data_IF_055075064191
#
_entry.id   IF_055075064191
#
_cell.length_a   1.000
_cell.length_b   1.000
_cell.length_c   1.000
_cell.angle_alpha   90.00
_cell.angle_beta   90.00
_cell.angle_gamma   90.00
#
_symmetry.space_group_name_H-M   'P 1'
#
loop_
_entity.id
_entity.type
_entity.pdbx_description
1 polymer ?
#
# COMPACT_ATOMS: atom_id res chain seq x y z
N UNK A 1 -6.25 -0.59 -1.58
CA UNK A 1 -5.08 -2.12 -1.38
C UNK A 1 -4.12 -1.75 0.02
N UNK A 2 -4.60 -3.25 0.60
CA UNK A 2 -3.86 -3.36 1.85
C UNK A 2 -2.68 -4.80 1.45
N UNK A 3 -1.38 -4.41 1.84
CA UNK A 3 -0.25 -5.26 1.79
C UNK A 3 0.53 -4.97 2.53
N UNK A 4 1.32 -6.39 2.68
CA UNK A 4 2.19 -5.85 4.47
C UNK A 4 3.40 -6.99 3.60
N UNK A 5 4.64 -6.31 4.69
CA UNK A 5 5.89 -6.75 4.20
C UNK A 5 7.32 -7.00 5.86
N UNK A 6 7.98 -7.76 5.54
CA UNK A 6 8.16 -8.62 6.41
C UNK A 6 9.62 -7.50 7.47
N UNK A 7 9.67 -6.23 6.75
CA UNK A 7 10.76 -5.82 7.12
C UNK A 7 10.95 -4.40 6.67
N UNK A 8 11.27 -2.68 7.33
CA UNK A 8 11.28 -1.09 7.36
C UNK A 8 11.90 -1.80 5.71
N UNK A 9 13.55 -2.23 5.05
CA UNK A 9 13.74 -2.18 3.91
C UNK A 9 12.59 -2.96 3.12
N UNK A 10 11.80 -4.00 3.04
CA UNK A 10 10.93 -4.29 2.55
C UNK A 10 9.92 -3.24 2.01
N UNK A 11 9.33 -2.20 3.16
CA UNK A 11 8.27 -1.32 3.47
C UNK A 11 9.08 -0.31 2.18
N UNK A 12 10.21 -0.15 2.14
CA UNK A 12 10.61 0.98 1.69
C UNK A 12 10.64 0.88 0.20
N UNK A 13 11.16 -0.57 -0.18
CA UNK A 13 11.46 -1.17 -1.16
C UNK A 13 10.01 -1.19 -2.10
N UNK A 14 9.28 -1.60 -1.81
CA UNK A 14 7.44 -1.53 -2.08
C UNK A 14 6.98 -0.16 -2.42
N UNK A 15 7.65 0.41 -1.60
CA UNK A 15 6.92 2.09 -1.95
C UNK A 15 7.57 2.28 -2.87
N UNK A 16 9.32 2.54 -2.79
CA UNK A 16 9.57 2.76 -4.19
C UNK A 16 9.48 2.35 -5.50
N UNK A 17 9.07 1.14 -5.58
CA UNK A 17 8.64 0.30 -6.57
C UNK A 17 7.22 1.09 -7.12
N UNK A 18 6.27 1.33 -6.31
CA UNK A 18 4.97 1.73 -6.43
C UNK A 18 5.36 3.49 -7.47
N UNK A 19 5.95 4.07 -6.47
CA UNK A 19 6.44 5.36 -7.45
C UNK A 19 6.83 5.14 -8.26
N UNK A 20 8.19 4.53 -8.55
CA UNK A 20 8.70 4.52 -10.29
C UNK A 20 7.47 3.90 -10.87
N UNK A 21 6.82 2.98 -10.59
CA UNK A 21 5.79 2.08 -11.46
C UNK A 21 4.83 3.59 -12.18
N UNK A 22 4.23 4.25 -10.79
CA UNK A 22 3.44 5.14 -11.05
C UNK A 22 3.90 6.26 -12.33
N UNK A 23 5.10 7.08 -11.92
CA UNK A 23 6.16 7.90 -12.52
C UNK A 23 5.63 7.12 -14.03
N UNK A 24 6.27 6.02 -14.18
CA UNK A 24 6.36 5.09 -15.94
C UNK A 24 5.39 5.43 -15.90
N UNK A 25 4.02 5.40 -15.21
CA UNK A 25 2.81 5.29 -15.97
C UNK A 25 1.83 6.44 -16.39
N UNK A 26 2.95 8.18 -15.89
CA UNK A 26 2.47 9.48 -15.54
C UNK A 26 1.14 9.71 -14.98
N UNK A 27 0.90 9.00 -13.77
CA UNK A 27 0.24 8.86 -12.77
C UNK A 27 0.81 9.48 -11.75
N UNK A 28 0.08 10.55 -10.90
CA UNK A 28 0.79 11.48 -10.02
C UNK A 28 0.00 10.13 -8.59
N UNK A 29 1.54 10.58 -8.00
CA UNK A 29 1.37 10.31 -6.64
C UNK A 29 0.92 11.43 -6.05
N UNK A 30 -0.42 11.27 -5.43
CA UNK A 30 -0.66 12.85 -4.41
C UNK A 30 -0.15 12.70 -3.56
N UNK A 31 -0.17 12.12 -2.23
CA UNK A 31 0.82 12.02 -1.08
C UNK A 31 1.37 10.98 -0.09
N UNK A 32 2.17 10.67 -0.11
CA UNK A 32 3.24 9.55 1.11
C UNK A 32 3.06 9.85 2.40
N UNK A 33 2.30 9.15 3.03
CA UNK A 33 2.69 9.58 4.90
C UNK A 33 3.20 8.31 5.41
N UNK A 34 4.00 8.15 6.32
CA UNK A 34 4.51 7.36 7.44
C UNK A 34 6.18 6.82 6.82
N UNK A 35 6.68 7.40 5.57
CA UNK A 35 7.61 6.84 4.71
C UNK A 35 9.40 7.01 5.79
N UNK A 36 9.20 8.18 6.69
CA UNK A 36 10.26 8.15 7.30
C UNK A 36 10.48 7.40 8.93
N UNK A 37 10.26 6.09 8.76
CA UNK A 37 10.32 5.39 9.64
C UNK A 37 9.05 4.65 10.33
N UNK A 38 7.86 5.20 9.51
CA UNK A 38 6.83 4.34 9.70
C UNK A 38 6.60 2.70 9.28
N UNK A 39 6.10 2.31 10.42
CA UNK A 39 5.61 0.46 10.16
C UNK A 39 4.67 0.38 9.49
N UNK A 40 3.87 1.49 9.13
CA UNK A 40 2.74 1.82 8.44
C UNK A 40 2.84 3.20 7.00
N UNK A 41 2.45 2.65 6.07
CA UNK A 41 2.75 3.94 4.80
C UNK A 41 1.59 3.82 4.49
N UNK A 42 0.93 4.56 3.86
CA UNK A 42 0.04 5.33 3.25
C UNK A 42 0.50 5.81 1.59
N UNK A 43 0.28 5.46 0.89
CA UNK A 43 0.19 6.23 -0.79
C UNK A 43 -1.07 6.69 -1.17
N UNK A 44 -1.52 7.53 -1.54
CA UNK A 44 -2.86 8.11 -2.19
C UNK A 44 -2.45 8.24 -3.53
N UNK A 45 -2.93 7.80 -4.44
CA UNK A 45 -2.78 7.76 -5.91
C UNK A 45 -4.38 8.23 -6.27
N UNK A 46 -4.59 9.09 -5.93
CA UNK A 46 -6.73 9.51 -5.97
C UNK A 46 -7.51 8.66 -6.02
N UNK A 47 -7.47 7.69 -7.12
CA UNK A 47 -8.19 6.53 -6.96
C UNK A 47 -8.67 5.41 -6.32
N UNK A 48 -7.17 5.67 -6.06
CA UNK A 48 -6.55 4.21 -5.28
C UNK A 48 -6.03 5.00 -3.88
N UNK A 49 -5.81 4.15 -2.66
CA UNK A 49 -4.88 4.16 -1.33
C UNK A 49 -4.17 2.46 -1.29
N UNK A 50 -3.31 2.93 -1.22
CA UNK A 50 -2.51 2.12 -0.85
C UNK A 50 -2.01 1.59 0.53
N UNK A 51 -2.44 1.11 1.48
CA UNK A 51 -1.35 0.91 2.46
C UNK A 51 -0.41 -0.69 2.81
N UNK A 52 0.85 -0.09 3.10
CA UNK A 52 1.99 -0.69 3.32
C UNK A 52 1.92 -1.10 4.64
N UNK A 53 1.91 -2.26 5.56
CA UNK A 53 2.06 -2.89 6.89
C UNK A 53 3.41 -3.44 6.97
N UNK A 54 3.94 -3.14 7.95
CA UNK A 54 4.82 -3.96 8.67
C UNK A 54 3.86 -5.45 9.24
N UNK A 55 4.30 -6.63 8.97
CA UNK A 55 3.67 -7.97 9.29
C UNK A 55 2.95 -7.57 10.87
N UNK A 56 3.87 -7.10 12.15
CA UNK A 56 3.17 -6.65 13.26
C UNK A 56 2.15 -5.93 13.60
N UNK A 57 2.06 -5.20 12.80
CA UNK A 57 1.46 -4.08 12.74
C UNK A 57 0.04 -4.08 12.06
N UNK A 58 -0.21 -4.85 11.12
CA UNK A 58 -1.32 -4.89 10.27
C UNK A 58 -2.53 -5.74 11.19
N UNK A 59 -2.20 -6.32 11.78
CA UNK A 59 -3.59 -7.17 12.88
C UNK A 59 -3.64 -6.15 13.93
N UNK A 60 -2.91 -5.63 14.47
CA UNK A 60 -3.27 -4.05 15.51
C UNK A 60 -3.92 -3.30 14.72
N UNK A 61 -4.06 -2.80 13.68
CA UNK A 61 -4.85 -1.73 13.06
C UNK A 61 -6.23 -2.58 12.33
N UNK A 62 -6.01 -3.91 11.73
CA UNK A 62 -7.03 -4.58 11.73
C UNK A 62 -8.39 -3.91 9.96
N UNK A 63 -7.29 -2.97 9.75
CA UNK A 63 -8.31 -2.05 8.72
C UNK A 63 -9.22 -2.70 7.45
N UNK A 64 -8.69 -4.40 7.64
CA UNK A 64 -9.66 -5.53 7.23
C UNK A 64 -10.93 -5.43 7.55
N UNK A 65 -11.64 -5.43 8.97
CA UNK A 65 -12.60 -5.22 9.79
C UNK A 65 -13.18 -3.92 9.32
N UNK A 66 -12.49 -2.78 8.75
CA UNK A 66 -13.04 -1.79 8.94
C UNK A 66 -14.19 -1.69 7.60
N UNK A 67 -12.71 -2.41 6.33
CA UNK A 67 -13.34 -2.68 5.30
C UNK A 67 -14.03 -3.65 4.74
N UNK A 68 -14.91 -4.56 5.61
CA UNK A 68 -15.38 -5.99 5.75
C UNK A 68 -16.41 -5.86 5.09
N UNK A 69 -17.47 -5.03 4.60
CA UNK A 69 -18.62 -5.19 3.99
C UNK A 69 -18.66 -4.53 2.34
N UNK A 70 -16.73 -3.72 2.36
CA UNK A 70 -16.91 -3.77 0.82
C UNK A 70 -16.55 -4.79 0.12
N UNK A 71 -16.73 -5.37 -1.22
CA UNK A 71 -16.77 -6.15 -2.33
C UNK A 71 -15.11 -5.94 -2.33
N UNK A 72 -14.16 -7.38 -1.97
CA UNK A 72 -12.91 -7.62 -2.22
C UNK A 72 -13.06 -7.80 -4.02
N UNK A 73 -11.97 -7.08 -4.52
CA UNK A 73 -12.01 -7.11 -6.07
C UNK A 73 -10.45 -8.38 -6.18
N UNK A 74 -10.83 -8.65 -6.84
CA UNK A 74 -9.58 -10.18 -7.61
C UNK A 74 -8.68 -9.42 -8.53
N UNK A 75 -7.29 -9.32 -8.44
CA UNK A 75 -6.63 -8.79 -8.70
C UNK A 75 -5.97 -9.65 -10.15
N UNK A 76 -6.25 -11.04 -10.09
CA UNK A 76 -5.23 -12.02 -10.84
C UNK A 76 -5.55 -11.64 -12.26
N UNK A 77 -6.87 -11.55 -12.83
CA UNK A 77 -7.00 -11.24 -14.24
C UNK A 77 -6.32 -9.67 -14.65
N UNK A 78 -5.48 -9.13 -13.96
CA UNK A 78 -5.00 -7.77 -14.05
C UNK A 78 -3.24 -7.80 -14.38
N UNK A 79 -2.84 -9.25 -13.65
CA UNK A 79 -1.32 -9.23 -13.46
C UNK A 79 -1.40 -10.71 -13.84
N UNK A 80 -0.73 -10.81 -15.34
CA UNK A 80 -0.18 -11.47 -16.24
C UNK A 80 1.16 -12.49 -15.70
#
# INVERSE_FOLDING_TARGET
>A
MICQATSERQINAIVEEIIEKEEEADVEVKRIEGKDGGKWVLIDLGDIIVHVFQSAERGFYNLEKLWSDAPMVDLHAWVE
#
